data_IF_955955502371
#
_entry.id   IF_955955502371
#
_cell.length_a   1.000
_cell.length_b   1.000
_cell.length_c   1.000
_cell.angle_alpha   90.00
_cell.angle_beta   90.00
_cell.angle_gamma   90.00
#
_symmetry.space_group_name_H-M   'P 1'
#
loop_
_entity.id
_entity.type
_entity.pdbx_description
1 polymer ?
#
# COMPACT_ATOMS: atom_id res chain seq x y z
N UNK A 1 -19.03 30.26 -61.89
CA UNK A 1 -19.30 29.70 -61.06
C UNK A 1 -18.08 29.38 -60.32
N UNK A 2 -17.55 29.99 -59.23
CA UNK A 2 -16.08 29.42 -58.98
C UNK A 2 -16.04 29.17 -57.36
N UNK A 3 -15.18 27.83 -56.83
CA UNK A 3 -14.84 27.51 -55.66
C UNK A 3 -14.76 28.51 -54.98
N UNK A 4 -14.45 28.72 -53.18
CA UNK A 4 -13.83 29.15 -52.51
C UNK A 4 -14.73 29.30 -51.11
N UNK A 5 -14.66 27.82 -50.33
CA UNK A 5 -14.83 27.90 -49.09
C UNK A 5 -13.79 27.82 -48.20
N UNK A 6 -13.48 29.04 -47.55
CA UNK A 6 -12.48 29.46 -46.49
C UNK A 6 -12.59 28.48 -45.17
N UNK A 7 -11.14 28.17 -44.58
CA UNK A 7 -11.13 27.64 -43.53
C UNK A 7 -11.96 28.47 -42.37
N UNK A 8 -12.55 28.12 -41.47
CA UNK A 8 -12.56 29.06 -39.64
C UNK A 8 -11.29 28.33 -39.18
N UNK A 9 -10.06 28.97 -39.48
CA UNK A 9 -9.06 29.14 -38.13
C UNK A 9 -9.54 29.23 -37.17
N UNK A 10 -9.43 27.80 -35.87
CA UNK A 10 -9.88 28.15 -34.83
C UNK A 10 -8.66 29.17 -34.44
N UNK A 11 -8.46 30.38 -33.89
CA UNK A 11 -7.93 31.21 -33.62
C UNK A 11 -7.69 30.92 -31.69
N UNK A 12 -7.03 30.08 -31.50
CA UNK A 12 -6.51 29.70 -30.00
C UNK A 12 -6.23 31.15 -29.50
N UNK A 13 -6.98 31.82 -28.43
CA UNK A 13 -6.36 33.00 -27.83
C UNK A 13 -5.43 32.42 -26.72
N UNK A 14 -4.26 33.10 -27.26
CA UNK A 14 -3.17 33.24 -26.44
C UNK A 14 -3.36 34.54 -25.08
N UNK A 15 -3.41 33.32 -23.92
CA UNK A 15 -3.47 33.30 -22.63
C UNK A 15 -2.24 34.70 -22.05
N UNK A 16 -2.58 36.06 -21.71
CA UNK A 16 -1.72 36.98 -21.30
C UNK A 16 -0.26 36.12 -20.47
N UNK A 17 0.56 36.96 -20.80
CA UNK A 17 2.01 36.56 -20.03
C UNK A 17 1.96 36.47 -18.85
N UNK A 18 2.03 35.11 -17.81
CA UNK A 18 2.01 35.77 -16.31
C UNK A 18 3.48 35.37 -16.53
N UNK A 19 3.90 36.06 -15.15
CA UNK A 19 5.36 35.90 -14.58
C UNK A 19 6.13 35.01 -14.29
N UNK A 20 7.24 34.80 -14.96
CA UNK A 20 7.76 32.86 -14.90
C UNK A 20 7.97 32.21 -13.59
N UNK A 21 7.47 33.07 -12.55
CA UNK A 21 7.34 32.35 -11.32
C UNK A 21 6.39 31.86 -10.92
N UNK A 22 5.22 32.71 -11.41
CA UNK A 22 4.06 32.46 -11.08
C UNK A 22 3.57 31.07 -11.98
N UNK A 23 4.01 31.05 -13.47
CA UNK A 23 4.14 29.66 -14.36
C UNK A 23 4.44 28.69 -13.81
N UNK A 24 5.90 28.83 -13.39
CA UNK A 24 6.65 27.61 -12.63
C UNK A 24 5.68 27.14 -11.03
N UNK A 25 5.00 28.06 -10.26
CA UNK A 25 4.33 27.80 -8.96
C UNK A 25 3.24 27.42 -9.77
N UNK A 26 2.53 27.48 -10.89
CA UNK A 26 1.35 27.10 -11.08
C UNK A 26 1.57 25.89 -11.92
N UNK A 27 2.42 25.71 -12.60
CA UNK A 27 3.14 24.37 -12.96
C UNK A 27 3.59 22.53 -12.25
N UNK A 28 4.19 23.87 -11.33
CA UNK A 28 4.49 22.67 -10.09
C UNK A 28 3.34 22.19 -9.36
N UNK A 29 2.19 23.27 -8.94
CA UNK A 29 0.90 23.37 -7.98
C UNK A 29 0.55 21.77 -9.16
N UNK A 30 0.42 22.26 -10.49
CA UNK A 30 -0.55 21.24 -11.38
C UNK A 30 -0.31 19.97 -11.69
N UNK A 31 1.42 19.93 -11.20
CA UNK A 31 2.27 18.74 -11.76
C UNK A 31 2.01 17.83 -10.59
N UNK A 32 2.40 18.36 -9.32
CA UNK A 32 2.13 17.59 -7.90
C UNK A 32 0.37 17.52 -7.10
N UNK A 33 -0.14 18.04 -8.15
CA UNK A 33 -1.74 17.75 -7.97
C UNK A 33 -2.46 17.30 -9.37
N UNK A 34 -2.40 17.08 -10.45
CA UNK A 34 -3.40 17.43 -11.62
C UNK A 34 -4.98 16.50 -11.25
N UNK A 35 -5.21 15.83 -10.39
CA UNK A 35 -6.23 15.87 -9.78
C UNK A 35 -5.96 16.68 -8.08
N UNK A 36 -6.41 17.68 -8.04
CA UNK A 36 -6.27 17.67 -6.61
C UNK A 36 -7.37 16.79 -5.97
N UNK A 37 -6.99 16.09 -4.94
CA UNK A 37 -7.93 15.00 -4.68
C UNK A 37 -8.89 15.80 -3.86
N UNK A 38 -8.43 17.58 -3.11
CA UNK A 38 -8.73 18.32 -2.50
C UNK A 38 -9.79 19.15 -3.48
N UNK A 39 -10.33 19.25 -4.31
CA UNK A 39 -11.27 20.13 -5.46
C UNK A 39 -12.27 19.86 -4.66
N UNK A 40 -13.17 18.48 -4.53
CA UNK A 40 -13.67 18.33 -4.01
C UNK A 40 -14.10 18.66 -2.32
N UNK A 41 -13.25 18.97 -1.88
CA UNK A 41 -13.05 19.29 -0.84
C UNK A 41 -13.23 20.59 -0.44
N UNK A 42 -13.00 21.81 -1.40
CA UNK A 42 -12.80 23.06 -1.53
C UNK A 42 -13.82 23.60 -0.93
N UNK A 43 -15.27 22.67 -1.49
CA UNK A 43 -16.67 23.25 -1.28
C UNK A 43 -17.43 23.08 -0.83
N UNK A 44 -16.46 22.27 0.58
CA UNK A 44 -17.23 21.32 1.48
C UNK A 44 -17.43 21.83 3.37
N UNK A 45 -17.86 21.28 3.81
CA UNK A 45 -17.89 21.95 4.86
C UNK A 45 -16.20 21.42 6.06
N UNK A 46 -15.37 21.93 6.94
CA UNK A 46 -14.17 21.56 7.59
C UNK A 46 -14.56 20.23 7.85
N UNK A 47 -15.46 19.59 8.35
CA UNK A 47 -16.03 18.33 8.40
C UNK A 47 -15.69 17.20 7.56
N UNK A 48 -15.86 17.26 6.52
CA UNK A 48 -16.12 16.48 5.42
C UNK A 48 -14.75 16.74 4.95
N UNK A 49 -13.43 17.58 5.15
CA UNK A 49 -12.16 17.81 4.94
C UNK A 49 -11.11 16.52 5.43
N UNK A 50 -11.85 16.41 6.82
CA UNK A 50 -11.54 15.64 8.02
C UNK A 50 -12.03 14.19 7.34
N UNK A 51 -12.73 14.14 7.33
CA UNK A 51 -13.35 12.59 6.75
C UNK A 51 -12.75 12.23 5.23
N UNK A 52 -12.69 12.98 4.90
CA UNK A 52 -12.19 12.51 3.51
C UNK A 52 -10.69 12.47 3.24
N UNK A 53 -9.92 13.20 4.23
CA UNK A 53 -8.32 12.75 4.12
C UNK A 53 -8.33 11.61 5.15
N UNK A 54 -9.52 11.42 6.02
CA UNK A 54 -9.38 9.93 7.24
C UNK A 54 -9.86 8.94 6.15
N UNK A 55 -10.25 8.66 5.15
CA UNK A 55 -11.03 7.99 4.77
C UNK A 55 -9.76 7.68 3.27
N UNK A 56 -8.83 8.43 2.86
CA UNK A 56 -7.86 8.45 1.94
C UNK A 56 -6.18 7.39 3.10
N UNK A 57 -6.73 8.18 4.43
CA UNK A 57 -5.06 7.05 5.03
C UNK A 57 -5.82 5.88 5.43
N UNK A 58 -7.41 5.81 5.64
CA UNK A 58 -8.08 4.48 6.25
C UNK A 58 -8.52 4.08 5.30
N UNK A 59 -8.70 3.10 4.19
CA UNK A 59 -9.37 2.89 3.31
C UNK A 59 -11.19 2.64 3.96
N UNK A 60 -11.21 1.63 5.27
CA UNK A 60 -11.89 1.13 5.69
C UNK A 60 -12.96 2.04 6.07
N UNK A 61 -12.88 3.25 6.20
CA UNK A 61 -14.10 3.86 6.72
C UNK A 61 -15.07 4.72 5.38
N UNK A 62 -14.43 3.84 3.89
CA UNK A 62 -14.66 4.39 2.93
C UNK A 62 -15.88 3.66 2.16
N UNK A 63 -15.36 1.90 2.49
CA UNK A 63 -16.47 0.61 1.98
C UNK A 63 -17.44 0.38 3.09
N UNK A 64 -16.66 0.38 4.61
CA UNK A 64 -17.69 -0.20 5.50
C UNK A 64 -18.66 0.15 5.90
N UNK A 65 -19.11 1.08 5.60
CA UNK A 65 -20.50 1.94 5.80
C UNK A 65 -21.40 1.63 4.72
N UNK A 66 -20.84 0.83 3.25
CA UNK A 66 -21.89 0.70 1.92
C UNK A 66 -21.50 -0.80 2.29
N UNK A 67 -21.44 -1.73 3.04
CA UNK A 67 -21.28 -3.11 3.60
C UNK A 67 -22.15 -3.65 3.65
N UNK A 68 -23.03 -4.46 2.87
CA UNK A 68 -24.03 -5.12 2.64
C UNK A 68 -24.07 -7.13 3.64
N UNK A 69 -25.27 -7.12 4.31
CA UNK A 69 -25.07 -8.23 4.86
C UNK A 69 -24.79 -9.63 4.09
N UNK A 70 -25.43 -9.68 3.04
CA UNK A 70 -25.03 -10.68 1.39
C UNK A 70 -23.44 -10.84 1.58
N UNK A 71 -23.18 -9.49 1.37
CA UNK A 71 -21.25 -9.69 1.36
C UNK A 71 -20.84 -10.40 2.44
N UNK A 72 -20.80 -10.17 3.91
CA UNK A 72 -20.90 -10.76 5.27
C UNK A 72 -20.72 -11.76 4.69
N UNK A 73 -21.91 -12.55 4.49
CA UNK A 73 -22.00 -14.37 4.32
C UNK A 73 -21.02 -14.53 3.32
N UNK A 74 -20.58 -13.88 2.23
CA UNK A 74 -20.30 -14.35 1.14
C UNK A 74 -18.63 -14.51 1.79
N UNK A 75 -18.11 -13.43 2.23
CA UNK A 75 -16.81 -13.15 3.01
C UNK A 75 -16.33 -13.78 4.50
N UNK A 76 -17.39 -14.41 4.52
CA UNK A 76 -17.28 -15.53 5.86
C UNK A 76 -17.07 -16.47 5.34
N UNK A 77 -17.79 -17.24 4.56
CA UNK A 77 -17.06 -18.50 3.52
C UNK A 77 -16.20 -18.42 3.29
N UNK A 78 -15.73 -17.52 2.65
CA UNK A 78 -14.10 -17.35 1.84
C UNK A 78 -13.30 -17.19 2.97
N UNK A 79 -13.56 -16.04 4.23
CA UNK A 79 -12.34 -16.30 5.20
C UNK A 79 -12.48 -17.52 6.09
N UNK A 80 -12.86 -18.82 6.05
CA UNK A 80 -13.18 -19.82 6.82
C UNK A 80 -12.33 -20.45 5.54
N UNK A 81 -12.61 -20.36 4.53
CA UNK A 81 -11.87 -21.15 3.43
C UNK A 81 -10.24 -20.47 3.68
N UNK A 82 -9.68 -19.36 3.63
CA UNK A 82 -8.39 -18.41 3.51
C UNK A 82 -7.84 -19.01 5.08
N UNK A 83 -8.61 -19.23 6.17
CA UNK A 83 -7.92 -19.36 7.83
C UNK A 83 -7.30 -20.74 7.42
N UNK A 84 -8.49 -21.60 6.94
CA UNK A 84 -8.26 -22.98 6.91
C UNK A 84 -6.82 -23.22 6.36
N UNK A 85 -6.49 -22.58 5.40
CA UNK A 85 -5.18 -22.47 4.65
C UNK A 85 -3.97 -21.88 5.00
N UNK A 86 -4.35 -20.89 5.34
CA UNK A 86 -3.13 -20.06 6.43
C UNK A 86 -2.90 -20.73 7.51
N UNK A 87 -3.74 -21.12 8.24
CA UNK A 87 -3.38 -21.58 9.87
C UNK A 87 -2.28 -22.68 9.28
N UNK A 88 -2.26 -24.30 8.76
CA UNK A 88 -1.28 -24.46 8.83
C UNK A 88 0.04 -24.76 7.36
N UNK A 89 -0.35 -23.43 6.79
CA UNK A 89 0.71 -22.96 6.30
C UNK A 89 1.51 -21.97 7.18
N UNK A 90 1.20 -21.40 7.96
CA UNK A 90 1.80 -20.04 9.11
C UNK A 90 2.66 -21.09 10.16
N UNK A 91 2.06 -22.38 10.50
CA UNK A 91 2.88 -23.70 11.33
C UNK A 91 3.91 -23.92 10.41
N UNK A 92 3.60 -24.27 9.58
CA UNK A 92 4.70 -25.30 8.51
C UNK A 92 5.93 -24.04 8.07
N UNK A 93 5.51 -22.61 8.16
CA UNK A 93 6.70 -21.51 7.64
C UNK A 93 7.00 -21.55 8.70
N UNK A 94 6.87 -21.13 10.05
CA UNK A 94 7.29 -21.11 11.18
C UNK A 94 8.32 -21.94 11.55
N UNK A 95 8.10 -23.21 11.13
CA UNK A 95 8.74 -24.34 11.40
C UNK A 95 10.17 -24.53 10.34
N UNK A 96 9.88 -24.32 9.36
CA UNK A 96 10.87 -23.90 8.13
C UNK A 96 12.26 -23.39 8.55
N UNK A 97 11.35 -21.80 9.24
CA UNK A 97 12.19 -20.61 9.98
C UNK A 97 12.64 -21.12 11.24
N UNK A 98 12.84 -22.66 11.73
CA UNK A 98 13.66 -22.79 13.03
C UNK A 98 12.95 -21.99 13.97
N UNK A 99 11.62 -21.24 14.14
CA UNK A 99 10.78 -20.77 15.29
C UNK A 99 9.72 -21.37 16.04
N UNK A 100 9.17 -21.21 17.22
CA UNK A 100 8.19 -21.35 17.42
C UNK A 100 6.73 -20.85 16.24
N UNK A 101 5.82 -22.31 16.29
CA UNK A 101 4.99 -22.27 15.24
C UNK A 101 3.85 -21.29 15.90
N UNK A 102 3.62 -21.17 16.89
CA UNK A 102 2.79 -19.91 17.60
C UNK A 102 2.91 -18.77 16.78
N UNK A 103 4.49 -18.01 16.70
CA UNK A 103 4.86 -16.88 15.69
C UNK A 103 4.42 -16.82 14.50
N UNK A 104 4.51 -18.21 13.98
CA UNK A 104 3.90 -18.55 12.49
C UNK A 104 2.24 -17.90 12.48
N UNK A 105 1.32 -18.62 13.48
CA UNK A 105 0.19 -18.10 13.38
C UNK A 105 0.08 -16.79 13.94
N UNK A 106 0.31 -16.12 14.65
CA UNK A 106 0.49 -14.23 14.70
C UNK A 106 1.08 -13.86 13.51
N UNK A 107 1.84 -14.26 13.03
CA UNK A 107 2.16 -13.43 11.17
C UNK A 107 1.46 -13.86 10.24
N UNK A 108 0.53 -15.15 10.17
CA UNK A 108 -0.74 -15.42 9.23
C UNK A 108 -2.02 -14.68 9.63
N UNK A 109 -1.88 -13.82 10.96
CA UNK A 109 -3.34 -13.09 11.50
C UNK A 109 -2.96 -11.37 11.14
N UNK A 110 -1.98 -11.32 11.93
CA UNK A 110 -1.56 -9.54 12.21
C UNK A 110 -1.61 -8.92 10.69
N UNK A 111 -0.83 -8.89 10.02
CA UNK A 111 -0.29 -8.42 8.65
C UNK A 111 -1.95 -8.32 7.53
N UNK A 112 -2.72 -9.07 7.78
CA UNK A 112 -3.84 -9.26 6.88
C UNK A 112 -5.02 -8.27 7.92
N UNK A 113 -4.98 -8.59 8.81
CA UNK A 113 -5.63 -7.34 9.49
C UNK A 113 -5.30 -6.21 9.21
N UNK A 114 -3.80 -6.09 9.81
CA UNK A 114 -3.46 -4.79 9.24
C UNK A 114 -3.45 -4.30 7.98
N UNK A 115 -3.45 -4.96 6.95
CA UNK A 115 -3.79 -4.88 5.50
C UNK A 115 -5.07 -4.37 4.88
N UNK A 116 -5.99 -5.13 5.93
CA UNK A 116 -7.51 -4.78 5.12
C UNK A 116 -7.98 -3.41 5.87
N UNK A 117 -6.88 -3.04 7.00
CA UNK A 117 -7.52 -1.72 7.21
C UNK A 117 -6.76 -0.36 6.20
N UNK A 118 -5.52 -0.47 6.32
CA UNK A 118 -4.82 0.52 5.12
C UNK A 118 -3.75 0.14 3.68
N UNK A 119 -4.61 -0.79 3.30
CA UNK A 119 -4.45 -1.28 1.96
C UNK A 119 -4.83 -0.84 0.81
N UNK A 120 -4.20 -0.32 0.30
CA UNK A 120 -4.94 0.22 -1.21
C UNK A 120 -5.90 -0.50 -2.11
N UNK A 121 -5.43 -1.70 -1.50
CA UNK A 121 -5.93 -2.49 -2.56
C UNK A 121 -6.70 -4.00 -1.86
N UNK A 122 -7.96 -4.48 -2.83
CA UNK A 122 -9.03 -5.30 -1.84
C UNK A 122 -8.75 -6.77 -2.08
N UNK A 123 -7.72 -7.06 -2.96
CA UNK A 123 -7.73 -8.61 -3.73
C UNK A 123 -6.27 -8.85 -3.28
N UNK A 124 -5.18 -8.01 -2.86
CA UNK A 124 -3.70 -8.52 -2.33
C UNK A 124 -4.01 -9.50 -0.83
N UNK A 125 -3.75 -10.50 -0.60
CA UNK A 125 -3.52 -11.69 0.53
C UNK A 125 -1.91 -11.24 0.82
N UNK A 126 -1.89 -11.10 2.17
CA UNK A 126 -0.32 -10.62 2.80
C UNK A 126 -0.07 -11.95 3.92
N UNK A 127 0.58 -12.70 3.72
CA UNK A 127 0.87 -13.29 5.01
C UNK A 127 2.46 -13.86 4.81
N UNK A 128 3.11 -14.81 5.59
CA UNK A 128 3.87 -15.74 5.64
C UNK A 128 4.17 -16.12 4.47
N UNK A 129 5.70 -16.30 3.88
CA UNK A 129 6.16 -17.13 2.69
C UNK A 129 7.03 -17.93 3.23
N UNK A 130 7.36 -19.06 2.67
CA UNK A 130 8.13 -20.07 2.34
C UNK A 130 9.84 -19.98 2.13
N UNK A 131 9.82 -18.89 1.41
CA UNK A 131 11.16 -18.68 0.63
C UNK A 131 11.60 -18.16 1.66
N UNK A 132 11.11 -16.62 2.64
CA UNK A 132 11.77 -15.78 3.71
C UNK A 132 11.79 -16.41 4.93
N UNK A 133 11.34 -17.82 5.16
CA UNK A 133 11.70 -18.80 6.39
C UNK A 133 12.45 -19.60 5.88
N UNK A 134 13.01 -19.76 4.55
CA UNK A 134 13.90 -20.48 4.52
C UNK A 134 15.17 -19.82 4.40
N UNK A 135 15.06 -18.15 4.22
CA UNK A 135 16.24 -17.32 3.97
C UNK A 135 16.61 -17.22 5.25
N UNK A 136 15.37 -16.74 6.56
CA UNK A 136 15.89 -16.57 7.81
C UNK A 136 16.36 -17.93 8.59
N UNK A 137 16.37 -19.09 8.09
CA UNK A 137 16.52 -20.38 8.91
C UNK A 137 18.21 -20.58 8.35
N UNK A 138 18.67 -20.13 6.34
CA UNK A 138 20.02 -20.34 6.52
C UNK A 138 20.86 -19.17 6.64
N UNK A 139 19.93 -17.91 7.16
CA UNK A 139 21.02 -16.92 7.32
C UNK A 139 21.69 -17.41 9.09
N UNK A 140 20.30 -17.06 9.74
CA UNK A 140 20.59 -16.86 11.58
C UNK A 140 21.42 -18.23 11.71
N UNK A 141 20.76 -19.60 11.05
CA UNK A 141 21.37 -20.82 11.52
C UNK A 141 22.66 -20.63 11.63
N UNK A 142 23.21 -20.55 10.92
CA UNK A 142 24.69 -20.40 10.60
C UNK A 142 25.30 -18.90 11.68
N UNK A 143 24.75 -18.12 12.37
CA UNK A 143 24.94 -17.74 13.49
C UNK A 143 24.97 -18.02 14.87
N UNK A 144 23.92 -18.32 15.21
CA UNK A 144 22.80 -19.09 16.32
C UNK A 144 22.50 -20.34 15.93
N UNK A 145 22.52 -21.08 16.81
CA UNK A 145 21.96 -22.77 16.45
C UNK A 145 20.74 -22.42 17.60
N UNK A 146 19.60 -22.37 16.40
CA UNK A 146 18.42 -22.74 17.20
C UNK A 146 17.94 -23.60 18.12
N UNK A 147 18.82 -24.83 18.83
CA UNK A 147 18.74 -25.69 19.41
C UNK A 147 18.89 -25.50 20.86
N UNK A 148 20.52 -24.79 20.58
CA UNK A 148 21.37 -24.48 21.85
C UNK A 148 21.00 -23.18 22.51
N UNK A 149 20.54 -22.24 21.90
CA UNK A 149 19.73 -21.16 22.30
C UNK A 149 18.78 -20.44 21.57
N UNK A 150 17.57 -21.07 21.70
CA UNK A 150 16.62 -20.72 21.27
C UNK A 150 15.95 -19.00 21.39
N UNK A 151 15.88 -18.96 22.47
CA UNK A 151 15.43 -17.43 22.58
C UNK A 151 16.34 -16.34 21.80
N UNK A 152 17.57 -16.35 21.87
CA UNK A 152 18.64 -15.61 21.24
C UNK A 152 18.71 -15.47 19.87
N UNK A 153 18.29 -17.14 19.39
CA UNK A 153 17.51 -17.46 17.73
C UNK A 153 16.58 -16.23 17.29
N UNK A 154 15.63 -16.34 18.64
CA UNK A 154 14.13 -15.94 18.29
C UNK A 154 13.99 -14.12 18.12
N UNK A 155 15.27 -13.87 18.62
CA UNK A 155 15.69 -12.28 19.65
C UNK A 155 15.83 -11.88 18.02
N UNK A 156 17.34 -12.37 17.48
CA UNK A 156 17.63 -12.05 16.36
C UNK A 156 16.55 -11.90 15.44
N UNK A 157 15.76 -13.51 15.09
CA UNK A 157 14.92 -13.55 14.49
C UNK A 157 14.06 -12.28 13.98
N UNK A 158 13.54 -11.62 14.87
CA UNK A 158 12.99 -10.45 14.95
C UNK A 158 13.60 -8.91 15.03
N UNK A 159 14.82 -9.02 15.34
CA UNK A 159 15.14 -8.08 14.53
C UNK A 159 15.70 -7.56 13.60
N UNK A 160 15.94 -8.71 12.83
CA UNK A 160 16.27 -8.94 11.28
C UNK A 160 14.88 -8.29 10.60
N UNK A 161 14.11 -9.32 11.15
CA UNK A 161 12.73 -8.60 10.51
C UNK A 161 12.23 -7.00 10.45
N UNK A 162 12.31 -6.54 11.90
CA UNK A 162 12.00 -5.41 12.08
C UNK A 162 13.37 -4.61 10.88
N UNK A 163 14.72 -4.34 10.98
CA UNK A 163 15.74 -4.29 9.83
C UNK A 163 14.81 -3.96 8.64
N UNK A 164 14.43 -5.19 7.93
CA UNK A 164 14.03 -5.79 6.97
C UNK A 164 12.99 -4.35 6.38
N UNK A 165 11.65 -4.28 7.65
CA UNK A 165 10.50 -3.36 7.33
C UNK A 165 11.14 -2.29 7.31
N UNK A 166 11.93 -1.60 8.20
CA UNK A 166 12.43 -0.36 7.87
C UNK A 166 13.24 -0.25 7.04
N UNK A 167 13.68 -0.90 6.02
CA UNK A 167 14.49 -0.91 4.95
C UNK A 167 13.10 -0.96 3.88
N UNK A 168 12.41 -1.63 4.14
CA UNK A 168 11.15 -1.72 3.44
C UNK A 168 10.22 -0.84 2.80
N UNK A 169 10.10 -0.03 3.73
CA UNK A 169 9.52 1.22 4.36
C UNK A 169 9.88 2.30 3.78
N UNK A 170 11.49 2.33 3.94
CA UNK A 170 12.38 3.29 3.25
C UNK A 170 12.18 3.28 2.19
N UNK A 171 12.68 2.29 1.57
CA UNK A 171 12.26 1.96 -0.21
C UNK A 171 11.45 2.27 -0.84
N UNK A 172 9.83 2.24 -0.16
CA UNK A 172 8.29 2.29 -0.67
C UNK A 172 8.65 4.15 -0.51
N UNK A 173 9.03 4.86 0.40
CA UNK A 173 9.20 6.41 0.56
C UNK A 173 10.04 6.51 -0.21
N UNK A 174 11.03 6.34 -0.63
CA UNK A 174 12.08 6.22 -2.07
C UNK A 174 11.26 5.98 -3.21
N UNK A 175 10.86 5.18 -3.25
CA UNK A 175 10.04 5.10 -4.86
C UNK A 175 8.79 6.07 -4.93
N UNK A 176 8.08 6.81 -3.90
CA UNK A 176 7.24 7.69 -3.99
C UNK A 176 7.96 8.79 -4.77
N UNK A 177 8.90 9.62 -3.62
CA UNK A 177 10.02 10.34 -3.97
C UNK A 177 10.57 10.49 -5.63
N UNK A 178 10.81 9.11 -5.75
CA UNK A 178 10.98 8.91 -7.24
C UNK A 178 10.62 8.77 -8.69
N UNK A 179 9.11 8.50 -8.22
CA UNK A 179 8.19 8.26 -8.91
C UNK A 179 7.65 10.07 -9.16
N UNK A 180 7.92 10.83 -8.39
CA UNK A 180 7.21 12.12 -8.07
C UNK A 180 8.48 13.37 -9.02
N UNK A 181 9.77 12.44 -8.80
CA UNK A 181 10.68 12.94 -10.05
C UNK A 181 11.12 12.78 -11.52
N UNK A 182 10.14 11.63 -11.81
CA UNK A 182 10.21 11.34 -13.09
C UNK A 182 9.02 11.28 -13.26
N UNK A 183 8.20 12.22 -14.19
CA UNK A 183 6.70 11.74 -14.65
C UNK A 183 6.75 11.15 -15.52
N UNK A 184 6.81 9.49 -15.40
CA UNK A 184 6.78 8.68 -16.15
C UNK A 184 5.34 7.88 -16.52
N UNK A 185 4.74 8.26 -17.27
CA UNK A 185 3.50 7.70 -17.39
C UNK A 185 3.11 6.09 -17.96
N UNK A 186 2.88 5.56 -16.53
CA UNK A 186 2.22 3.84 -17.58
C UNK A 186 0.67 4.24 -16.94
#
# INVERSE_FOLDING_TARGET
MDEGESESLHRVEIPPSKPWSKSLQSSLKETFFPDDPFRQLKNKPISRKIVLGLQYFIPILEWGPRYSFEFLRADLLAGITIVSLAVPQGINYASLANIPPVIGLYSSLVPPIVYAMLGSSKDVAVGPVAVGSLLIASMLGKEVSPTENPKLYVDLVFTAIFFAGVFEAALGFLRLYNSDAHGSPF
#
